data_IF_846132754226
#
_entry.id   IF_846132754226
#
_cell.length_a   1.000
_cell.length_b   1.000
_cell.length_c   1.000
_cell.angle_alpha   90.00
_cell.angle_beta   90.00
_cell.angle_gamma   90.00
#
_symmetry.space_group_name_H-M   'P 1'
#
loop_
_entity.id
_entity.type
_entity.pdbx_description
1 polymer ?
#
# COMPACT_ATOMS: atom_id res chain seq x y z
N UNK A 1 29.91 -8.67 38.43
CA UNK A 1 28.81 -10.21 38.00
C UNK A 1 27.85 -9.54 38.46
N UNK A 2 26.72 -8.75 38.13
CA UNK A 2 25.80 -8.28 38.80
C UNK A 2 24.86 -8.91 37.63
N UNK A 3 23.78 -10.09 38.85
CA UNK A 3 22.76 -11.17 37.79
C UNK A 3 21.22 -9.97 37.71
N UNK A 4 20.94 -10.30 36.64
CA UNK A 4 19.88 -9.22 36.19
C UNK A 4 18.57 -10.16 36.78
N UNK A 5 17.72 -9.75 37.32
CA UNK A 5 16.67 -9.95 38.07
C UNK A 5 15.62 -10.02 36.99
N UNK A 6 14.95 -11.34 36.56
CA UNK A 6 13.43 -11.25 35.72
C UNK A 6 12.15 -11.23 36.09
N UNK A 7 11.86 -10.04 36.10
CA UNK A 7 10.55 -9.54 36.76
C UNK A 7 9.41 -10.55 36.28
N UNK A 8 8.46 -11.50 37.21
CA UNK A 8 7.00 -11.96 36.31
C UNK A 8 5.99 -11.01 35.94
N UNK A 9 6.73 -9.87 34.97
CA UNK A 9 5.48 -8.87 33.76
C UNK A 9 4.57 -9.28 33.03
N UNK A 10 5.18 -10.37 32.53
CA UNK A 10 5.46 -11.06 30.86
C UNK A 10 3.76 -11.25 30.23
N UNK A 11 3.41 -12.03 30.93
CA UNK A 11 1.96 -12.53 30.31
C UNK A 11 0.61 -11.12 30.30
N UNK A 12 0.38 -10.58 31.53
CA UNK A 12 -0.78 -9.67 30.97
C UNK A 12 -0.67 -8.76 30.15
N UNK A 13 0.39 -8.21 29.93
CA UNK A 13 1.03 -7.50 28.19
C UNK A 13 0.76 -7.83 27.19
N UNK A 14 0.72 -9.13 27.43
CA UNK A 14 1.06 -9.39 25.85
C UNK A 14 -0.82 -9.98 25.29
N UNK A 15 -1.79 -10.22 26.58
CA UNK A 15 -2.97 -10.71 26.21
C UNK A 15 -3.70 -9.35 25.59
N UNK A 16 -3.17 -8.59 26.65
CA UNK A 16 -3.77 -6.48 26.36
C UNK A 16 -3.21 -5.86 24.81
N UNK A 17 -2.40 -6.61 24.39
CA UNK A 17 -1.97 -6.27 22.84
C UNK A 17 -2.78 -6.61 21.99
N UNK A 18 -2.72 -8.38 21.93
CA UNK A 18 -3.45 -8.86 21.04
C UNK A 18 -5.06 -8.44 20.88
N UNK A 19 -5.60 -8.44 21.99
CA UNK A 19 -7.01 -8.04 21.86
C UNK A 19 -7.32 -6.46 21.54
N UNK A 20 -6.40 -5.46 21.33
CA UNK A 20 -6.63 -4.29 21.29
C UNK A 20 -6.67 -4.25 19.36
N UNK A 21 -4.98 -4.81 19.50
CA UNK A 21 -5.17 -5.65 17.57
C UNK A 21 -6.07 -6.06 16.95
N UNK A 22 -6.71 -7.37 16.94
CA UNK A 22 -8.00 -7.46 16.70
C UNK A 22 -9.20 -6.89 16.80
N UNK A 23 -9.33 -5.83 18.06
CA UNK A 23 -10.48 -4.93 17.80
C UNK A 23 -10.00 -4.21 16.88
N UNK A 24 -9.13 -3.43 16.38
CA UNK A 24 -8.62 -2.20 15.62
C UNK A 24 -8.55 -3.28 14.14
N UNK A 25 -7.79 -4.14 13.66
CA UNK A 25 -8.19 -4.36 12.56
C UNK A 25 -9.57 -4.74 12.35
N UNK A 26 -10.84 -5.50 13.14
CA UNK A 26 -12.29 -6.09 12.94
C UNK A 26 -12.64 -4.80 12.64
N UNK A 27 -12.73 -3.20 12.90
CA UNK A 27 -13.10 -2.06 13.09
C UNK A 27 -12.23 -1.15 11.49
N UNK A 28 -11.40 -1.32 11.41
CA UNK A 28 -10.68 -1.04 10.00
C UNK A 28 -11.39 -1.88 9.11
N UNK A 29 -11.59 -2.91 9.19
CA UNK A 29 -12.11 -3.91 7.58
C UNK A 29 -13.21 -3.38 7.86
N UNK A 30 -14.17 -3.09 8.66
CA UNK A 30 -15.56 -2.69 8.78
C UNK A 30 -15.71 -1.13 8.36
N UNK A 31 -15.08 -0.45 8.54
CA UNK A 31 -15.17 0.76 8.40
C UNK A 31 -14.61 0.69 6.79
N UNK A 32 -13.39 -0.08 6.20
CA UNK A 32 -12.87 -0.08 4.81
C UNK A 32 -14.45 -0.94 3.59
N UNK A 33 -15.08 -1.70 4.36
CA UNK A 33 -16.06 -2.59 3.30
C UNK A 33 -17.29 -1.57 2.99
N UNK A 34 -17.35 -0.82 4.28
CA UNK A 34 -18.54 0.35 4.05
C UNK A 34 -18.36 1.36 3.42
N UNK A 35 -17.13 1.70 3.28
CA UNK A 35 -16.54 3.16 2.69
C UNK A 35 -16.30 2.61 0.93
N UNK A 36 -15.75 1.33 0.60
CA UNK A 36 -16.02 0.58 -0.75
C UNK A 36 -17.12 0.22 -1.02
N UNK A 37 -18.14 0.36 -0.22
CA UNK A 37 -19.64 0.12 -0.48
C UNK A 37 -20.81 1.17 -0.98
N UNK A 38 -20.27 2.08 0.06
CA UNK A 38 -20.57 4.08 -0.81
C UNK A 38 -19.86 4.21 -2.29
N UNK A 39 -18.28 4.00 -1.96
CA UNK A 39 -17.67 4.90 -3.06
C UNK A 39 -18.16 3.47 -4.44
N UNK A 40 -18.63 1.94 -4.66
CA UNK A 40 -19.21 1.65 -5.28
C UNK A 40 -20.28 2.12 -5.93
N UNK A 41 -21.71 2.53 -4.63
CA UNK A 41 -22.74 3.01 -4.98
C UNK A 41 -22.65 4.91 -5.69
N UNK A 42 -21.91 5.74 -5.27
CA UNK A 42 -21.48 6.67 -5.85
C UNK A 42 -20.67 6.58 -7.64
N UNK A 43 -20.03 5.85 -7.66
CA UNK A 43 -19.67 5.24 -8.91
C UNK A 43 -20.85 4.96 -9.98
N UNK A 44 -21.33 4.01 -9.38
CA UNK A 44 -22.89 3.64 -10.30
C UNK A 44 -23.86 4.72 -10.26
N UNK A 45 -23.88 5.34 -9.57
CA UNK A 45 -24.18 7.18 -9.82
C UNK A 45 -23.60 7.32 -11.00
N UNK A 46 -22.69 8.23 -10.92
CA UNK A 46 -21.99 8.55 -12.07
C UNK A 46 -21.77 8.02 -13.58
N UNK A 47 -21.79 6.90 -13.30
CA UNK A 47 -22.24 5.91 -14.49
C UNK A 47 -23.31 6.39 -15.44
N UNK A 48 -24.46 6.31 -14.67
CA UNK A 48 -25.33 6.70 -15.44
C UNK A 48 -26.05 8.16 -15.80
N UNK A 49 -24.88 9.19 -15.11
CA UNK A 49 -24.87 10.06 -15.12
C UNK A 49 -23.93 10.62 -16.95
N UNK A 50 -22.77 9.59 -17.03
CA UNK A 50 -21.81 9.93 -18.27
C UNK A 50 -22.85 9.16 -19.10
N UNK A 51 -24.25 8.34 -19.28
CA UNK A 51 -24.74 8.09 -20.39
C UNK A 51 -25.91 8.88 -20.49
N UNK A 52 -25.73 10.20 -19.55
CA UNK A 52 -26.29 11.47 -20.24
C UNK A 52 -26.21 12.49 -20.74
N UNK A 53 -24.27 12.00 -20.85
CA UNK A 53 -23.25 12.67 -21.88
C UNK A 53 -22.84 14.04 -21.23
N UNK A 54 -22.28 13.29 -19.47
CA UNK A 54 -21.82 14.72 -18.76
C UNK A 54 -20.36 14.35 -18.88
N UNK A 55 -19.19 14.59 -18.96
CA UNK A 55 -17.87 14.17 -19.42
C UNK A 55 -17.50 14.69 -17.63
N UNK A 56 -16.62 14.12 -17.37
CA UNK A 56 -16.15 14.14 -15.43
C UNK A 56 -14.15 13.80 -15.85
N UNK A 57 -13.64 14.53 -15.34
CA UNK A 57 -12.22 14.36 -14.83
C UNK A 57 -11.90 12.65 -14.66
N UNK A 58 -10.79 12.45 -15.06
CA UNK A 58 -10.25 10.90 -14.16
C UNK A 58 -10.18 10.99 -12.51
N UNK A 59 -10.82 10.21 -11.93
CA UNK A 59 -10.56 9.93 -10.69
C UNK A 59 -9.07 10.14 -10.11
N UNK A 60 -8.98 10.61 -8.66
CA UNK A 60 -7.67 11.11 -8.26
C UNK A 60 -7.21 9.65 -7.32
N UNK A 61 -6.06 8.96 -7.54
CA UNK A 61 -5.53 8.05 -5.89
C UNK A 61 -4.96 9.06 -5.30
N UNK A 62 -4.71 9.21 -4.47
CA UNK A 62 -3.92 9.98 -3.20
C UNK A 62 -2.53 9.44 -2.98
N UNK A 63 -1.23 9.24 -2.99
CA UNK A 63 -0.53 8.57 -2.60
C UNK A 63 0.60 9.32 -1.33
N UNK A 64 0.69 8.83 -0.41
CA UNK A 64 2.38 9.32 0.46
C UNK A 64 3.38 8.54 0.07
N UNK A 65 4.53 8.54 0.34
CA UNK A 65 5.57 7.59 0.19
C UNK A 65 6.52 7.66 1.66
N UNK A 66 6.75 7.03 2.40
CA UNK A 66 7.47 7.15 3.73
C UNK A 66 8.83 6.03 3.12
N UNK A 67 9.95 6.85 3.19
CA UNK A 67 11.16 5.94 2.85
C UNK A 67 12.13 5.84 4.52
N UNK A 68 11.98 4.45 4.95
CA UNK A 68 12.90 4.29 6.45
C UNK A 68 14.23 4.56 5.81
N UNK A 69 14.75 4.78 7.54
CA UNK A 69 16.31 4.74 7.57
C UNK A 69 16.53 3.81 8.48
N UNK A 70 17.99 3.23 7.44
CA UNK A 70 18.43 2.03 8.95
C UNK A 70 18.95 2.19 9.82
N UNK A 71 19.33 1.42 10.81
CA UNK A 71 19.85 1.44 12.25
C UNK A 71 20.72 2.54 12.32
N UNK A 72 21.11 2.91 11.52
CA UNK A 72 22.21 3.99 11.76
C UNK A 72 21.85 5.43 11.56
N UNK A 73 20.48 5.37 10.95
CA UNK A 73 19.77 6.83 10.43
C UNK A 73 20.01 6.88 8.92
N UNK A 74 20.19 5.95 8.40
CA UNK A 74 20.84 6.35 6.79
C UNK A 74 19.62 6.10 6.41
N UNK A 75 19.52 6.68 4.95
CA UNK A 75 17.94 6.55 4.03
C UNK A 75 18.25 5.25 3.56
N UNK A 76 17.03 4.46 3.04
CA UNK A 76 17.48 3.07 2.91
C UNK A 76 17.51 3.23 1.04
N UNK A 77 16.60 4.92 1.01
CA UNK A 77 16.93 4.84 -0.87
C UNK A 77 16.37 6.87 -0.92
N UNK A 78 16.73 7.24 -2.11
CA UNK A 78 16.40 8.30 -2.11
C UNK A 78 15.26 8.56 -3.07
N UNK A 79 13.90 9.67 -2.49
CA UNK A 79 12.59 10.10 -3.39
C UNK A 79 13.25 10.22 -5.28
N UNK A 80 14.74 10.32 -5.63
CA UNK A 80 14.71 10.48 -7.18
C UNK A 80 14.88 8.94 -7.81
N UNK A 81 15.26 7.97 -6.61
CA UNK A 81 15.13 6.77 -6.85
C UNK A 81 13.90 5.88 -7.14
N UNK A 82 12.92 6.68 -6.05
CA UNK A 82 11.64 5.95 -5.89
C UNK A 82 10.69 6.74 -7.47
N UNK A 83 11.35 7.70 -7.50
CA UNK A 83 10.53 8.69 -8.64
C UNK A 83 9.95 7.68 -9.68
N UNK A 84 10.62 7.08 -10.76
CA UNK A 84 9.89 5.90 -11.60
C UNK A 84 8.92 5.82 -11.57
N UNK A 85 9.27 4.44 -10.44
CA UNK A 85 8.20 3.62 -10.07
C UNK A 85 6.72 4.31 -9.67
N UNK A 86 6.84 5.79 -9.23
CA UNK A 86 5.52 5.90 -9.24
C UNK A 86 5.02 6.87 -10.65
N UNK A 87 6.21 7.08 -11.29
CA UNK A 87 5.50 8.06 -12.86
C UNK A 87 5.13 6.71 -13.53
N UNK A 88 5.77 5.28 -13.39
CA UNK A 88 5.07 4.03 -13.74
C UNK A 88 3.64 3.60 -13.25
N UNK A 89 3.34 3.91 -11.94
CA UNK A 89 1.86 3.63 -11.72
C UNK A 89 0.95 4.74 -11.88
N UNK A 90 1.31 6.04 -12.41
CA UNK A 90 0.60 6.83 -12.77
C UNK A 90 0.08 6.29 -14.08
N UNK A 91 1.03 6.09 -14.70
CA UNK A 91 1.29 5.63 -16.52
C UNK A 91 0.14 4.37 -16.69
N UNK A 92 0.60 3.78 -15.89
CA UNK A 92 -0.49 2.17 -15.78
C UNK A 92 -2.12 2.46 -14.93
N UNK A 93 -1.87 3.27 -14.03
CA UNK A 93 -3.38 3.56 -13.59
C UNK A 93 -4.06 4.48 -14.27
N UNK A 94 -3.66 5.03 -15.25
CA UNK A 94 -3.78 5.98 -16.03
C UNK A 94 -4.90 5.13 -17.62
N UNK A 95 -3.76 4.26 -17.56
CA UNK A 95 -4.16 3.94 -19.13
C UNK A 95 -5.06 2.76 -18.83
N UNK A 96 -4.88 2.06 -18.34
CA UNK A 96 -5.79 0.66 -17.44
C UNK A 96 -6.81 0.81 -16.41
N UNK A 97 -7.04 1.66 -16.09
CA UNK A 97 -7.98 2.44 -15.24
C UNK A 97 -8.47 3.40 -15.18
N UNK A 98 -8.51 4.38 -15.97
CA UNK A 98 -8.76 5.95 -16.16
C UNK A 98 -8.38 6.63 -15.10
N UNK A 99 -7.86 6.09 -13.98
CA UNK A 99 -7.61 7.02 -13.00
C UNK A 99 -5.94 7.64 -12.89
N UNK A 100 -5.86 8.84 -11.93
CA UNK A 100 -4.50 9.77 -11.77
C UNK A 100 -4.41 9.29 -10.30
N UNK A 101 -2.99 9.52 -10.18
CA UNK A 101 -2.38 9.36 -9.27
C UNK A 101 -1.79 10.36 -8.70
N UNK A 102 -1.89 11.23 -7.50
CA UNK A 102 -1.30 12.23 -6.69
C UNK A 102 -0.04 12.39 -5.81
N UNK A 103 1.15 12.15 -6.28
CA UNK A 103 1.71 12.43 -4.75
C UNK A 103 1.57 13.15 -3.72
N UNK A 104 1.67 13.13 -2.58
CA UNK A 104 1.05 14.02 -1.36
C UNK A 104 2.67 14.79 -0.96
N UNK A 105 3.42 13.45 -0.98
CA UNK A 105 4.20 13.49 -0.38
C UNK A 105 5.31 12.64 -0.16
N UNK A 106 6.89 12.76 -0.01
CA UNK A 106 7.95 11.65 -0.45
C UNK A 106 9.01 12.09 0.83
N UNK A 107 8.60 11.34 2.22
CA UNK A 107 8.74 11.54 3.50
C UNK A 107 10.49 10.79 3.67
N UNK A 108 11.53 11.19 4.13
CA UNK A 108 12.43 10.12 4.64
C UNK A 108 12.08 10.22 6.28
N UNK A 109 11.70 9.22 6.55
CA UNK A 109 11.90 8.97 8.74
C UNK A 109 13.51 9.15 9.10
N UNK A 110 13.55 9.69 9.48
CA UNK A 110 15.13 10.17 10.63
C UNK A 110 15.50 9.46 10.88
N UNK A 111 14.55 8.84 12.15
CA UNK A 111 14.65 7.90 13.20
C UNK A 111 14.63 6.75 12.98
N UNK A 112 16.22 6.23 13.09
CA UNK A 112 16.26 4.67 13.12
C UNK A 112 15.33 3.93 13.22
N UNK A 113 14.87 3.24 11.87
CA UNK A 113 14.06 1.95 12.50
C UNK A 113 14.52 0.36 13.11
N UNK A 114 13.56 0.31 14.01
CA UNK A 114 14.40 -1.25 14.37
C UNK A 114 13.83 -2.09 13.02
N UNK A 115 14.96 -3.32 13.29
CA UNK A 115 15.42 -4.91 12.35
C UNK A 115 13.75 -5.32 12.06
N UNK A 116 12.88 -5.37 12.90
CA UNK A 116 11.55 -5.81 12.87
C UNK A 116 10.89 -5.08 11.96
N UNK A 117 10.71 -3.62 11.54
CA UNK A 117 10.21 -2.75 10.83
C UNK A 117 11.07 -2.36 9.49
N UNK A 118 12.27 -2.94 9.65
CA UNK A 118 13.26 -3.22 8.09
C UNK A 118 12.84 -4.11 7.50
N UNK A 119 12.65 -5.19 8.33
CA UNK A 119 13.01 -6.58 7.24
C UNK A 119 11.21 -7.56 8.02
N UNK A 120 9.79 -7.06 7.77
CA UNK A 120 8.96 -7.18 8.22
C UNK A 120 8.86 -8.83 7.41
N UNK A 121 7.80 -9.36 8.11
CA UNK A 121 7.68 -10.65 7.46
C UNK A 121 6.25 -10.35 6.19
N UNK A 122 6.31 -11.44 5.28
CA UNK A 122 5.39 -11.59 4.14
C UNK A 122 3.93 -12.10 4.62
N UNK A 123 2.71 -11.59 3.81
CA UNK A 123 1.80 -12.13 3.35
C UNK A 123 1.17 -12.52 4.52
N UNK A 124 0.24 -13.39 5.39
CA UNK A 124 -0.15 -14.01 6.48
C UNK A 124 0.39 -13.66 7.38
N UNK A 125 2.07 -14.09 7.59
CA UNK A 125 3.31 -13.28 8.45
C UNK A 125 2.58 -11.84 9.15
N UNK A 126 2.69 -11.24 7.85
CA UNK A 126 2.54 -9.74 8.28
C UNK A 126 1.28 -9.31 9.03
N UNK A 127 0.27 -9.87 8.58
CA UNK A 127 -1.52 -9.78 9.28
C UNK A 127 -0.84 -10.46 10.80
N UNK A 128 0.03 -11.10 10.87
CA UNK A 128 0.00 -11.95 12.62
C UNK A 128 1.17 -11.02 13.23
N UNK A 129 1.57 -10.50 12.26
CA UNK A 129 3.03 -9.48 12.88
C UNK A 129 2.11 -8.14 13.27
N UNK A 130 1.06 -7.66 12.77
CA UNK A 130 0.29 -6.57 12.79
C UNK A 130 -0.83 -6.72 14.20
N UNK A 131 -1.58 -7.33 13.92
CA UNK A 131 -3.07 -8.05 14.64
C UNK A 131 -2.42 -8.45 15.95
N UNK A 132 -0.84 -9.84 16.14
CA UNK A 132 -0.75 -10.20 17.05
C UNK A 132 0.20 -9.55 17.60
N UNK A 133 1.30 -10.01 17.24
CA UNK A 133 2.59 -9.00 17.79
C UNK A 133 3.03 -7.55 17.91
N UNK A 134 2.51 -7.13 17.10
CA UNK A 134 2.26 -5.30 17.04
C UNK A 134 3.56 -4.80 16.85
N UNK A 135 4.43 -5.82 15.62
CA UNK A 135 5.54 -5.50 15.19
C UNK A 135 5.33 -3.92 14.30
N UNK A 136 4.48 -4.22 13.77
CA UNK A 136 4.01 -2.78 12.86
C UNK A 136 3.47 -1.54 13.93
N UNK A 137 3.59 -1.21 15.40
CA UNK A 137 3.59 -0.20 15.67
C UNK A 137 4.23 0.66 15.12
N UNK A 138 5.38 0.49 15.21
CA UNK A 138 6.56 1.40 14.64
C UNK A 138 6.15 2.10 13.26
N UNK A 139 5.31 1.69 12.49
CA UNK A 139 4.67 1.85 11.50
C UNK A 139 3.70 3.02 11.56
N UNK A 140 2.23 2.19 12.80
CA UNK A 140 1.69 3.26 12.84
C UNK A 140 1.91 3.75 13.42
N UNK A 141 2.94 4.73 14.07
CA UNK A 141 3.28 5.94 15.13
C UNK A 141 3.61 6.69 13.86
N UNK A 142 3.84 6.43 13.02
CA UNK A 142 4.57 7.66 11.73
C UNK A 142 3.27 7.33 10.54
N UNK A 143 2.60 6.57 10.85
CA UNK A 143 0.84 6.72 9.42
C UNK A 143 0.10 7.68 10.17
N UNK A 144 0.19 7.23 11.90
CA UNK A 144 -1.07 8.24 12.40
C UNK A 144 -0.61 9.34 12.48
N UNK A 145 0.32 10.17 12.27
CA UNK A 145 0.53 11.77 11.98
C UNK A 145 0.07 12.48 10.60
N UNK A 146 -0.26 11.27 10.03
CA UNK A 146 -0.72 11.72 8.44
C UNK A 146 -2.28 11.00 8.20
N UNK A 147 -2.97 10.77 9.37
CA UNK A 147 -3.86 10.62 9.55
C UNK A 147 -4.95 11.53 8.60
N UNK A 148 -5.58 10.88 7.45
CA UNK A 148 -7.09 11.60 7.02
C UNK A 148 -8.06 11.48 7.64
N UNK A 149 -8.95 12.15 8.44
CA UNK A 149 -10.33 11.70 8.84
C UNK A 149 -11.39 11.22 7.86
N UNK A 150 -10.94 11.72 6.39
CA UNK A 150 -12.00 11.31 5.15
C UNK A 150 -12.04 9.84 5.14
N UNK A 151 -13.09 9.29 4.62
CA UNK A 151 -13.09 7.80 4.79
C UNK A 151 -12.72 7.78 3.52
N UNK A 152 -13.22 8.33 2.51
CA UNK A 152 -13.17 8.46 1.15
C UNK A 152 -11.88 9.55 0.63
N UNK A 153 -11.11 9.10 -0.39
CA UNK A 153 -10.24 9.18 -1.13
C UNK A 153 -9.09 9.15 -0.22
N UNK A 154 -8.95 8.95 0.93
CA UNK A 154 -7.76 8.80 1.69
C UNK A 154 -6.58 7.82 1.46
N UNK A 155 -5.44 8.76 1.71
CA UNK A 155 -4.39 8.50 0.41
C UNK A 155 -4.02 6.90 1.05
N UNK A 156 -3.30 6.07 -0.05
CA UNK A 156 -2.18 5.16 0.48
C UNK A 156 -0.92 5.46 0.45
N UNK A 157 -0.61 4.81 1.51
CA UNK A 157 0.96 5.29 2.06
C UNK A 157 1.90 4.17 1.58
N UNK A 158 2.97 4.25 0.72
CA UNK A 158 3.75 2.84 0.16
C UNK A 158 5.36 3.55 1.39
N UNK A 159 5.61 2.33 2.01
CA UNK A 159 6.50 2.14 2.95
C UNK A 159 7.78 1.12 2.22
N UNK A 160 8.85 2.71 2.53
CA UNK A 160 9.44 1.67 1.95
C UNK A 160 10.82 1.10 2.85
N UNK A 161 10.91 -0.19 3.01
CA UNK A 161 11.63 -1.01 3.86
C UNK A 161 13.10 -1.82 3.47
N UNK A 162 13.97 -2.18 3.73
CA UNK A 162 15.09 -3.18 3.86
C UNK A 162 14.83 -4.05 2.72
N UNK A 163 14.24 -5.04 3.71
CA UNK A 163 13.67 -6.14 3.01
C UNK A 163 12.89 -6.65 3.81
N UNK A 164 11.51 -7.75 2.72
CA UNK A 164 10.69 -8.60 2.90
C UNK A 164 11.10 -9.91 3.21
N UNK A 165 11.00 -10.57 4.64
CA UNK A 165 11.28 -12.03 4.45
C UNK A 165 9.93 -13.01 3.97
N UNK A 166 10.20 -13.35 2.72
CA UNK A 166 9.67 -14.38 1.94
C UNK A 166 9.45 -14.85 0.91
N UNK A 167 10.73 -14.43 -0.08
CA UNK A 167 10.77 -14.57 -1.68
C UNK A 167 9.97 -13.68 -1.93
N UNK A 168 9.38 -12.51 -1.20
CA UNK A 168 8.95 -11.36 -2.02
C UNK A 168 9.55 -9.74 -2.24
N UNK A 169 8.70 -8.84 -3.23
CA UNK A 169 9.44 -7.93 -3.05
C UNK A 169 8.71 -6.78 -2.73
N UNK A 170 7.21 -7.11 -2.72
CA UNK A 170 6.59 -6.22 -1.53
C UNK A 170 5.47 -7.12 -0.76
N UNK A 171 4.91 -6.35 -0.51
CA UNK A 171 3.35 -7.16 0.70
C UNK A 171 2.39 -5.72 0.93
N UNK A 172 1.09 -5.94 0.57
CA UNK A 172 -0.05 -5.40 1.57
C UNK A 172 -0.83 -6.37 2.03
N UNK A 173 -1.96 -5.58 3.14
CA UNK A 173 -2.57 -6.09 3.79
C UNK A 173 -4.31 -6.54 3.32
N UNK A 174 -4.20 -5.94 2.09
CA UNK A 174 -4.72 -6.01 1.19
C UNK A 174 -5.96 -4.52 1.72
N UNK A 175 -7.62 -5.00 1.55
CA UNK A 175 -8.48 -4.22 1.81
C UNK A 175 -8.42 -3.74 3.74
N UNK A 176 -7.82 -4.11 4.00
CA UNK A 176 -7.59 -3.99 5.31
C UNK A 176 -6.58 -2.67 6.24
N UNK A 177 -5.59 -2.47 5.14
CA UNK A 177 -4.87 -1.39 5.69
C UNK A 177 -4.75 0.11 4.45
N UNK A 178 -4.48 0.79 4.59
CA UNK A 178 -4.16 2.04 3.53
C UNK A 178 -2.97 2.58 3.39
N UNK A 179 -2.50 1.41 3.46
CA UNK A 179 -0.61 0.68 3.06
C UNK A 179 -0.19 0.01 2.42
N UNK A 180 1.07 -0.12 1.72
CA UNK A 180 1.55 -1.24 1.41
C UNK A 180 3.28 -0.94 1.75
N UNK A 181 3.58 -2.23 1.83
CA UNK A 181 5.31 -1.83 1.94
C UNK A 181 5.88 -2.48 1.10
N UNK A 182 7.27 -1.78 0.40
CA UNK A 182 8.03 -2.02 -0.47
C UNK A 182 9.56 -2.43 -0.47
N UNK A 183 10.08 -3.09 -0.87
CA UNK A 183 11.40 -3.47 -0.76
C UNK A 183 12.36 -1.87 -1.32
N UNK A 184 13.74 -1.47 -0.59
CA UNK A 184 14.24 -0.42 -1.61
C UNK A 184 14.95 -0.88 -2.94
N UNK A 185 15.39 -1.99 -2.52
CA UNK A 185 16.29 -2.78 -3.75
C UNK A 185 15.08 -2.55 -5.08
N UNK A 186 14.29 -2.65 -5.01
CA UNK A 186 13.21 -2.05 -6.20
C UNK A 186 12.99 -0.99 -7.11
N UNK A 187 14.16 -0.16 -6.20
CA UNK A 187 14.07 0.87 -7.21
C UNK A 187 15.53 1.47 -7.21
N UNK A 188 16.41 0.46 -7.48
CA UNK A 188 18.10 0.54 -7.41
C UNK A 188 18.09 0.61 -8.96
N UNK A 189 18.37 1.15 -9.97
CA UNK A 189 18.66 0.39 -11.75
C UNK A 189 20.14 0.18 -11.67
N UNK A 190 20.65 -0.20 -10.83
CA UNK A 190 22.21 -0.52 -10.50
C UNK A 190 21.98 -2.41 -10.49
N UNK A 191 21.01 -2.51 -10.19
CA UNK A 191 20.55 -3.95 -9.63
C UNK A 191 19.67 -4.20 -10.33
N UNK A 192 20.05 -4.70 -11.97
CA UNK A 192 19.81 -5.91 -12.78
C UNK A 192 18.58 -6.75 -12.43
N UNK A 193 18.87 -7.51 -11.21
CA UNK A 193 18.21 -8.63 -10.76
C UNK A 193 17.18 -8.32 -9.31
N UNK A 194 16.85 -7.21 -9.43
CA UNK A 194 15.79 -6.83 -8.25
C UNK A 194 15.33 -5.42 -8.74
N UNK A 195 15.69 -4.34 -9.74
CA UNK A 195 14.56 -3.52 -10.01
C UNK A 195 13.98 -3.59 -10.83
N UNK A 196 12.28 -3.57 -10.44
CA UNK A 196 11.30 -3.62 -11.23
C UNK A 196 10.28 -2.41 -10.86
N UNK A 197 9.76 -1.77 -11.80
CA UNK A 197 9.43 -0.42 -11.29
C UNK A 197 7.46 -0.88 -11.37
N UNK A 198 7.07 -1.77 -12.16
CA UNK A 198 5.82 -2.33 -12.28
C UNK A 198 5.12 -3.14 -10.51
N UNK A 199 6.58 -3.46 -9.60
CA UNK A 199 6.07 -3.71 -8.06
C UNK A 199 5.26 -2.78 -7.46
N UNK A 200 5.66 -1.65 -7.52
CA UNK A 200 4.59 -0.74 -6.52
C UNK A 200 3.13 -0.71 -7.24
N UNK A 201 3.40 -0.89 -8.11
CA UNK A 201 1.69 -0.39 -9.08
C UNK A 201 1.08 -1.95 -8.71
N UNK A 202 1.96 -3.12 -8.58
CA UNK A 202 0.70 -4.13 -8.01
C UNK A 202 1.08 -4.15 -6.97
N UNK A 203 1.87 -3.74 -5.85
CA UNK A 203 0.91 -3.76 -4.85
C UNK A 203 0.03 -2.71 -4.08
N UNK A 204 -0.42 -1.45 -4.86
CA UNK A 204 -1.13 -0.48 -4.70
C UNK A 204 -2.49 -1.39 -5.32
N UNK A 205 -2.48 -2.19 -6.03
CA UNK A 205 -3.41 -3.28 -6.94
C UNK A 205 -4.25 -3.79 -5.64
N UNK A 206 -3.41 -4.38 -4.88
CA UNK A 206 -3.50 -4.70 -3.39
C UNK A 206 -4.45 -3.80 -2.61
N UNK A 207 -4.01 -3.02 -2.55
CA UNK A 207 -4.47 -2.00 -1.84
C UNK A 207 -5.97 -1.77 -2.17
N UNK A 208 -6.32 -1.38 -3.82
CA UNK A 208 -7.05 -1.20 -3.88
C UNK A 208 -8.03 -2.45 -4.40
N UNK A 209 -7.59 -3.42 -3.46
CA UNK A 209 -8.64 -4.26 -3.61
C UNK A 209 -8.81 -5.57 -4.95
N UNK A 210 -7.30 -5.25 -4.97
CA UNK A 210 -7.19 -6.47 -6.67
C UNK A 210 -6.67 -7.73 -5.93
N UNK A 211 -6.95 -8.91 -6.23
CA UNK A 211 -6.82 -10.07 -6.22
C UNK A 211 -5.04 -10.39 -7.29
N UNK A 212 -4.46 -11.83 -7.08
CA UNK A 212 -3.78 -12.44 -7.72
C UNK A 212 -4.49 -12.50 -8.94
N UNK A 213 -3.97 -12.80 -10.16
CA UNK A 213 -4.51 -14.06 -11.14
C UNK A 213 -3.35 -14.42 -11.93
N UNK A 214 -3.88 -15.55 -12.80
CA UNK A 214 -2.65 -16.45 -13.63
C UNK A 214 -2.07 -15.85 -14.60
N UNK A 215 -3.03 -14.91 -15.41
CA UNK A 215 -2.69 -14.30 -16.30
C UNK A 215 -1.06 -12.99 -16.55
N UNK A 216 -0.06 -13.80 -16.94
CA UNK A 216 1.54 -13.11 -17.01
C UNK A 216 1.10 -11.87 -17.30
N UNK A 217 0.19 -11.37 -18.17
CA UNK A 217 0.12 -10.09 -19.07
C UNK A 217 -0.39 -9.15 -18.39
N UNK A 218 -1.27 -9.69 -17.11
CA UNK A 218 -1.75 -9.10 -16.41
C UNK A 218 -1.00 -8.49 -14.50
N UNK A 219 -1.44 -7.13 -15.11
CA UNK A 219 -0.62 -6.08 -13.19
C UNK A 219 -0.62 -6.87 -12.30
N UNK A 220 -1.75 -7.50 -11.64
CA UNK A 220 -1.95 -8.89 -10.41
C UNK A 220 -1.18 -10.01 -11.13
N UNK A 221 0.06 -10.46 -11.81
CA UNK A 221 0.10 -11.75 -11.96
C UNK A 221 1.44 -11.52 -10.59
N UNK A 222 1.20 -12.55 -9.71
CA UNK A 222 2.41 -12.66 -9.01
C UNK A 222 3.29 -12.89 -8.74
N UNK A 223 4.17 -13.01 -9.74
CA UNK A 223 5.68 -13.33 -10.12
C UNK A 223 5.78 -12.14 -11.14
N UNK A 224 6.71 -11.16 -10.33
CA UNK A 224 7.98 -11.06 -11.53
C UNK A 224 9.65 -11.48 -11.24
N UNK A 225 10.61 -11.42 -12.28
CA UNK A 225 12.21 -12.13 -12.09
C UNK A 225 12.47 -11.13 -13.23
N UNK A 226 12.79 -9.67 -12.67
CA UNK A 226 13.94 -9.29 -13.66
C UNK A 226 15.17 -9.74 -13.63
N UNK A 227 15.64 -9.27 -15.09
CA UNK A 227 15.42 -8.42 -16.08
C UNK A 227 14.53 -9.03 -16.81
N UNK A 228 14.20 -10.35 -16.86
CA UNK A 228 13.70 -10.98 -17.86
C UNK A 228 12.25 -11.53 -18.05
N UNK A 229 11.73 -11.14 -16.91
CA UNK A 229 10.27 -11.97 -16.87
C UNK A 229 9.44 -11.29 -15.82
N UNK A 230 9.73 -9.63 -16.02
CA UNK A 230 8.81 -8.73 -15.74
C UNK A 230 7.29 -9.05 -15.81
N UNK A 231 6.71 -9.05 -14.77
CA UNK A 231 5.20 -9.15 -15.39
C UNK A 231 4.62 -7.84 -15.83
N UNK A 232 3.61 -8.18 -16.50
CA UNK A 232 2.56 -7.56 -17.36
C UNK A 232 2.07 -6.37 -16.49
N UNK A 233 1.41 -5.50 -17.54
CA UNK A 233 0.42 -3.99 -16.92
C UNK A 233 -0.85 -3.89 -16.84
N UNK A 234 -1.04 -5.02 -17.95
CA UNK A 234 -2.93 -4.57 -18.02
C UNK A 234 -3.76 -4.99 -17.26
N UNK A 235 -4.97 -4.06 -17.20
CA UNK A 235 -5.71 -4.98 -16.17
C UNK A 235 -7.39 -5.73 -16.82
N UNK A 236 -8.23 -6.30 -16.16
CA UNK A 236 -8.96 -6.87 -17.11
C UNK A 236 -10.39 -5.37 -16.44
N UNK A 237 -11.57 -5.44 -17.54
CA UNK A 237 -12.57 -4.44 -17.43
C UNK A 237 -13.14 -4.38 -15.75
N UNK A 238 -13.16 -5.57 -15.16
CA UNK A 238 -14.08 -5.26 -13.79
C UNK A 238 -12.89 -4.93 -12.58
N UNK A 239 -11.47 -5.46 -12.75
CA UNK A 239 -10.42 -4.82 -12.26
C UNK A 239 -10.14 -3.39 -12.11
N UNK A 240 -10.28 -2.47 -13.68
CA UNK A 240 -10.12 -1.24 -13.69
C UNK A 240 -11.67 -0.65 -13.23
N UNK A 241 -13.02 -1.41 -12.87
CA UNK A 241 -14.12 -1.13 -11.99
C UNK A 241 -13.94 -0.90 -10.86
N UNK A 242 -13.23 -1.94 -10.12
CA UNK A 242 -12.96 -2.64 -8.88
C UNK A 242 -12.10 -1.22 -8.31
N UNK A 243 -11.04 -0.38 -8.73
CA UNK A 243 -10.26 0.14 -8.88
C UNK A 243 -10.72 1.59 -8.90
N UNK A 244 -12.03 1.87 -10.05
CA UNK A 244 -12.48 3.46 -10.12
C UNK A 244 -13.25 3.69 -8.71
N UNK A 245 -13.84 2.16 -8.26
CA UNK A 245 -14.72 2.16 -7.20
C UNK A 245 -14.25 2.03 -5.48
N UNK A 246 -13.07 1.71 -5.86
CA UNK A 246 -12.20 1.92 -4.41
C UNK A 246 -12.54 3.01 -3.31
N UNK A 247 -12.09 2.72 -2.08
CA UNK A 247 -12.69 3.92 -1.31
C UNK A 247 -11.34 4.79 -1.14
N UNK A 248 -10.07 4.41 -1.97
CA UNK A 248 -9.24 5.91 -1.79
C UNK A 248 -9.55 6.23 -3.09
N UNK A 249 -9.76 6.15 -4.16
CA UNK A 249 -9.99 7.02 -5.23
C UNK A 249 -11.30 7.75 -5.46
N UNK A 250 -10.39 9.03 -4.96
CA UNK A 250 -11.55 10.47 -5.16
C UNK A 250 -12.53 10.38 -6.55
N UNK A 251 -13.74 10.63 -6.76
CA UNK A 251 -14.34 10.64 -7.95
C UNK A 251 -13.80 12.18 -8.62
N UNK A 252 -14.31 11.87 -9.99
CA UNK A 252 -13.52 12.94 -11.06
C UNK A 252 -14.79 14.53 -10.92
N UNK A 253 -14.92 15.37 -10.86
CA UNK A 253 -15.29 16.71 -11.20
C UNK A 253 -16.13 16.59 -12.22
N UNK A 254 -17.25 16.69 -12.21
CA UNK A 254 -17.68 16.91 -13.67
C UNK A 254 -17.46 18.61 -14.18
N UNK A 255 -16.88 18.26 -15.68
CA UNK A 255 -16.11 19.27 -16.43
C UNK A 255 -17.62 20.18 -16.50
N UNK A 256 -17.34 21.37 -16.16
CA UNK A 256 -18.24 22.77 -16.17
C UNK A 256 -17.76 23.03 -17.97
N UNK A 257 -18.72 22.94 -18.56
CA UNK A 257 -19.00 23.37 -19.80
C UNK A 257 -19.25 24.43 -19.99
#
# INVERSE_FOLDING_TARGET
MAAAVSGPGGLGRRVTGALSGLTRALTHTSAALAADLGSALARAGEAVGELAGRDREPGVLRLRVLILSDERGRPLTSEAKVRPALDRAETVLRAEAGIRTRVLSVDTITEPAPAEALDPHANRRLLLDDVLLGRTAWYHRHLDEYADPDTVGAPVTVIVVRQITGRTTGCSLGVNADWVIVQASLFDRARDHTYDETVLVHELGHALNLPHTRDRENLMFPSSSPPRDVRGTRLQRWQAAVVQSNRHVVPGRPVRG
#
